data_IF_297220519149
#
_entry.id   IF_297220519149
#
_cell.length_a   1.000
_cell.length_b   1.000
_cell.length_c   1.000
_cell.angle_alpha   90.00
_cell.angle_beta   90.00
_cell.angle_gamma   90.00
#
_symmetry.space_group_name_H-M   'P 1'
#
loop_
_entity.id
_entity.type
_entity.pdbx_description
1 polymer ?
#
# COMPACT_ATOMS: atom_id res chain seq x y z
N UNK A 1 -5.69 -19.75 -33.72
CA UNK A 1 -5.38 -19.15 -32.64
C UNK A 1 -6.72 -18.56 -31.95
N UNK A 2 -8.21 -19.27 -32.22
CA UNK A 2 -9.61 -19.31 -31.61
C UNK A 2 -9.53 -20.64 -30.48
N UNK A 3 -8.32 -21.32 -30.23
CA UNK A 3 -8.22 -22.87 -29.73
C UNK A 3 -7.57 -22.21 -28.59
N UNK A 4 -6.28 -21.76 -28.42
CA UNK A 4 -5.99 -21.02 -27.52
C UNK A 4 -6.81 -20.77 -26.52
N UNK A 5 -6.83 -19.25 -26.63
CA UNK A 5 -7.86 -18.90 -25.47
C UNK A 5 -9.08 -19.49 -24.78
N UNK A 6 -9.67 -20.64 -25.82
CA UNK A 6 -10.40 -21.59 -24.97
C UNK A 6 -9.86 -22.54 -24.31
N UNK A 7 -8.70 -22.53 -23.96
CA UNK A 7 -7.79 -23.30 -23.00
C UNK A 7 -7.79 -23.01 -21.69
N UNK A 8 -7.14 -21.28 -22.02
CA UNK A 8 -6.81 -21.31 -20.85
C UNK A 8 -7.79 -20.87 -19.74
N UNK A 9 -9.16 -20.92 -20.46
CA UNK A 9 -10.40 -20.55 -19.55
C UNK A 9 -11.33 -21.55 -19.41
N UNK A 10 -10.97 -22.56 -20.01
CA UNK A 10 -11.31 -24.54 -19.37
C UNK A 10 -10.46 -24.67 -18.42
N UNK A 11 -8.99 -24.45 -18.04
CA UNK A 11 -8.54 -24.98 -17.04
C UNK A 11 -8.80 -24.24 -15.73
N UNK A 12 -9.95 -23.12 -15.82
CA UNK A 12 -10.26 -22.40 -14.53
C UNK A 12 -11.56 -23.37 -14.53
N UNK A 13 -12.11 -23.69 -15.23
CA UNK A 13 -13.87 -24.05 -15.51
C UNK A 13 -13.74 -25.46 -14.94
N UNK A 14 -12.88 -26.41 -14.59
CA UNK A 14 -12.69 -27.99 -14.19
C UNK A 14 -12.59 -28.32 -12.54
N UNK A 15 -13.15 -27.41 -11.72
CA UNK A 15 -13.92 -27.99 -10.24
C UNK A 15 -15.32 -28.45 -10.43
N UNK A 16 -15.33 -29.79 -10.36
CA UNK A 16 -16.05 -30.72 -9.99
C UNK A 16 -17.45 -30.09 -9.84
N UNK A 17 -18.64 -30.36 -9.64
CA UNK A 17 -19.66 -30.64 -8.74
C UNK A 17 -19.61 -31.15 -7.93
N UNK A 18 -19.81 -30.62 -6.74
CA UNK A 18 -19.89 -31.59 -5.54
C UNK A 18 -21.47 -31.98 -5.66
N UNK A 19 -21.74 -33.38 -5.47
CA UNK A 19 -23.08 -33.47 -5.50
C UNK A 19 -23.29 -33.04 -4.23
N UNK A 20 -24.77 -32.26 -4.34
CA UNK A 20 -25.80 -31.75 -3.28
C UNK A 20 -26.00 -33.64 -2.62
N UNK A 21 -26.24 -33.17 -1.10
CA UNK A 21 -26.26 -34.50 -0.13
C UNK A 21 -27.75 -34.04 0.06
N UNK A 22 -28.57 -34.94 0.36
CA UNK A 22 -29.87 -35.17 0.57
C UNK A 22 -30.57 -34.14 1.45
N UNK A 23 -31.60 -32.94 1.42
CA UNK A 23 -32.13 -32.53 2.15
C UNK A 23 -32.82 -33.29 2.89
N UNK A 24 -32.80 -32.88 4.33
CA UNK A 24 -34.21 -33.67 4.94
C UNK A 24 -35.08 -33.56 5.10
N UNK A 25 -36.47 -34.29 4.96
CA UNK A 25 -37.93 -33.73 5.11
C UNK A 25 -38.02 -32.99 6.10
N UNK A 26 -39.04 -32.15 5.53
CA UNK A 26 -39.39 -30.95 7.13
C UNK A 26 -40.32 -31.74 7.68
N UNK A 27 -40.10 -31.22 8.61
CA UNK A 27 -40.67 -31.45 9.98
C UNK A 27 -42.40 -31.81 9.74
N UNK A 28 -43.16 -33.04 9.87
CA UNK A 28 -44.61 -33.33 9.74
C UNK A 28 -45.69 -32.73 10.54
N UNK A 29 -45.62 -31.77 11.55
CA UNK A 29 -46.41 -31.11 12.42
C UNK A 29 -45.47 -29.58 12.89
N UNK A 30 -46.63 -28.57 13.35
CA UNK A 30 -46.28 -27.33 13.59
C UNK A 30 -45.50 -27.94 15.40
N UNK A 31 -46.26 -28.72 16.14
CA UNK A 31 -45.69 -28.92 17.73
C UNK A 31 -44.34 -29.75 17.55
N UNK A 32 -44.31 -30.32 16.52
CA UNK A 32 -43.06 -30.94 16.39
C UNK A 32 -41.80 -30.08 16.20
N UNK A 33 -41.95 -29.16 15.37
CA UNK A 33 -41.12 -28.10 14.86
C UNK A 33 -41.07 -26.75 16.36
N UNK A 34 -41.96 -26.77 17.28
CA UNK A 34 -41.59 -25.97 18.91
C UNK A 34 -40.45 -26.90 19.87
N UNK A 35 -40.72 -27.98 19.33
CA UNK A 35 -39.76 -28.86 20.55
C UNK A 35 -38.62 -29.05 20.07
N UNK A 36 -38.11 -29.20 18.50
CA UNK A 36 -37.09 -29.15 17.82
C UNK A 36 -36.21 -27.71 18.01
N UNK A 37 -36.92 -26.73 18.21
CA UNK A 37 -36.26 -25.53 18.14
C UNK A 37 -36.06 -25.11 20.11
N UNK A 38 -36.91 -25.62 21.11
CA UNK A 38 -36.50 -25.66 22.58
C UNK A 38 -35.39 -26.50 22.55
N UNK A 39 -35.54 -27.92 21.93
CA UNK A 39 -34.39 -28.82 22.42
C UNK A 39 -32.58 -27.80 21.65
N UNK A 40 -32.82 -27.11 20.87
CA UNK A 40 -31.56 -26.48 20.34
C UNK A 40 -31.11 -25.34 21.35
N UNK A 41 -32.43 -24.26 21.80
CA UNK A 41 -32.17 -23.15 22.61
C UNK A 41 -31.65 -23.67 23.94
N UNK A 42 -31.61 -25.33 24.48
CA UNK A 42 -31.09 -25.14 25.55
C UNK A 42 -29.78 -26.16 25.31
N UNK A 43 -29.43 -26.52 24.32
CA UNK A 43 -27.81 -26.94 23.82
C UNK A 43 -26.81 -25.85 22.86
N UNK A 44 -27.23 -24.57 22.88
CA UNK A 44 -25.97 -23.49 22.36
C UNK A 44 -24.98 -23.78 23.63
N UNK A 45 -24.26 -24.18 23.83
CA UNK A 45 -22.71 -23.63 24.24
C UNK A 45 -22.43 -22.93 24.45
N UNK A 46 -22.50 -22.20 26.04
CA UNK A 46 -21.65 -20.50 26.10
C UNK A 46 -21.07 -20.22 24.99
N UNK A 47 -21.20 -19.22 24.14
CA UNK A 47 -20.06 -18.70 23.41
C UNK A 47 -18.68 -18.77 24.43
N UNK A 48 -17.51 -19.01 23.68
CA UNK A 48 -16.44 -19.21 24.22
C UNK A 48 -15.85 -17.53 25.17
N UNK A 49 -15.27 -17.30 26.43
CA UNK A 49 -15.45 -15.65 27.04
C UNK A 49 -14.19 -15.55 25.55
N UNK A 50 -14.10 -14.83 25.04
CA UNK A 50 -13.13 -13.63 24.30
C UNK A 50 -12.04 -13.25 25.66
N UNK A 51 -10.53 -14.47 24.98
CA UNK A 51 -9.70 -13.97 25.90
C UNK A 51 -9.55 -12.35 25.73
N UNK A 52 -8.96 -11.75 27.01
CA UNK A 52 -7.93 -10.12 27.07
C UNK A 52 -7.55 -9.78 25.86
N UNK A 53 -6.91 -10.74 25.00
CA UNK A 53 -6.12 -10.29 23.89
C UNK A 53 -7.70 -10.08 22.80
N UNK A 54 -8.35 -10.95 22.54
CA UNK A 54 -9.59 -10.70 21.44
C UNK A 54 -10.44 -9.45 21.86
N UNK A 55 -10.37 -9.05 23.28
CA UNK A 55 -11.63 -8.20 23.39
C UNK A 55 -10.94 -6.92 22.88
N UNK A 56 -9.61 -6.31 22.97
CA UNK A 56 -8.88 -5.17 22.90
C UNK A 56 -8.36 -5.28 21.65
N UNK A 57 -7.57 -6.35 21.44
CA UNK A 57 -7.11 -6.29 19.67
C UNK A 57 -7.50 -6.98 18.47
N UNK A 58 -7.38 -6.27 18.22
CA UNK A 58 -7.95 -6.57 16.18
C UNK A 58 -6.94 -6.52 15.46
N UNK A 59 -6.57 -7.84 15.20
CA UNK A 59 -5.64 -7.79 13.92
C UNK A 59 -6.47 -7.99 12.52
N UNK A 60 -6.16 -7.04 11.64
CA UNK A 60 -6.37 -7.44 10.02
C UNK A 60 -5.60 -7.26 8.92
N UNK A 61 -5.78 -8.32 8.22
CA UNK A 61 -4.42 -8.34 7.14
C UNK A 61 -5.26 -8.55 6.20
N UNK A 62 -4.44 -8.27 4.56
CA UNK A 62 -4.82 -8.37 3.29
C UNK A 62 -3.21 -8.79 2.86
N UNK A 63 -2.76 -10.22 2.05
CA UNK A 63 -2.07 -10.62 1.43
C UNK A 63 -2.49 -10.84 0.31
N UNK A 64 -1.63 -10.29 -0.69
CA UNK A 64 -1.97 -10.43 -2.13
C UNK A 64 -1.07 -11.08 -3.48
N UNK A 65 -0.69 -11.23 -4.24
CA UNK A 65 0.11 -12.04 -5.13
C UNK A 65 -0.81 -11.28 -6.17
N UNK A 66 -0.42 -10.44 -7.48
CA UNK A 66 -0.95 -9.96 -8.44
C UNK A 66 0.18 -10.34 -9.53
N UNK A 67 -0.36 -10.86 -10.51
CA UNK A 67 0.56 -11.37 -11.57
C UNK A 67 -0.33 -10.55 -13.11
N UNK A 68 0.57 -9.97 -13.87
CA UNK A 68 -0.05 -9.57 -15.48
C UNK A 68 0.96 -9.87 -16.27
N UNK A 69 0.60 -9.91 -17.23
CA UNK A 69 1.44 -10.63 -18.72
C UNK A 69 0.80 -9.71 -20.13
N UNK A 70 1.85 -9.18 -20.80
CA UNK A 70 1.81 -9.12 -22.08
C UNK A 70 2.38 -9.81 -23.29
N UNK A 71 1.61 -10.46 -23.55
CA UNK A 71 2.34 -11.42 -24.87
C UNK A 71 2.26 -10.65 -26.27
N UNK A 72 2.55 -10.41 -27.08
CA UNK A 72 2.50 -9.97 -28.53
C UNK A 72 3.27 -10.87 -29.15
N UNK A 73 2.17 -11.25 -30.50
CA UNK A 73 3.51 -12.04 -31.28
C UNK A 73 2.92 -11.40 -32.94
N UNK A 74 3.86 -11.04 -33.55
CA UNK A 74 3.76 -10.55 -34.73
C UNK A 74 2.78 -9.06 -34.68
N UNK A 75 3.26 -8.45 -33.87
CA UNK A 75 2.40 -7.11 -33.56
C UNK A 75 2.94 -5.65 -34.00
N UNK A 76 2.45 -5.10 -34.81
CA UNK A 76 2.80 -4.35 -35.91
C UNK A 76 2.82 -2.32 -35.12
N UNK A 77 2.00 -2.67 -33.74
CA UNK A 77 1.94 -1.52 -33.34
C UNK A 77 2.89 -1.01 -32.34
N UNK A 78 3.78 -1.65 -32.23
CA UNK A 78 5.18 -1.49 -31.30
C UNK A 78 4.63 -2.42 -29.64
N UNK A 79 5.68 -2.32 -29.15
CA UNK A 79 5.43 -2.59 -27.53
C UNK A 79 6.32 -3.70 -27.05
N UNK A 80 6.14 -4.04 -26.08
CA UNK A 80 7.40 -5.47 -25.56
C UNK A 80 6.65 -6.31 -24.71
N UNK A 81 6.80 -7.84 -24.82
CA UNK A 81 6.61 -8.61 -24.01
C UNK A 81 7.14 -8.19 -22.97
N UNK A 82 6.29 -8.51 -21.73
CA UNK A 82 6.14 -8.95 -20.31
C UNK A 82 5.36 -9.31 -19.08
N UNK A 83 6.68 -9.75 -18.24
CA UNK A 83 5.69 -10.79 -17.28
C UNK A 83 5.90 -10.00 -16.03
N UNK A 84 4.77 -9.60 -15.18
CA UNK A 84 5.32 -8.92 -13.40
C UNK A 84 4.65 -9.66 -12.72
N UNK A 85 5.27 -9.49 -11.37
CA UNK A 85 4.08 -10.33 -10.35
C UNK A 85 4.72 -9.36 -9.14
N UNK A 86 3.64 -9.18 -8.36
CA UNK A 86 3.80 -8.34 -7.03
C UNK A 86 2.80 -9.00 -6.05
N UNK A 87 3.85 -9.30 -4.81
CA UNK A 87 3.73 -9.93 -3.89
C UNK A 87 3.33 -8.46 -2.63
N UNK A 88 2.17 -8.19 -2.00
CA UNK A 88 2.14 -7.36 -0.85
C UNK A 88 1.15 -8.09 -0.15
N UNK A 89 1.18 -6.95 0.88
CA UNK A 89 1.11 -7.10 2.41
C UNK A 89 0.54 -6.21 3.04
N UNK A 90 -0.48 -5.72 3.68
CA UNK A 90 -1.25 -5.23 4.25
C UNK A 90 -1.51 -5.53 6.05
N UNK A 91 -0.54 -5.18 6.94
CA UNK A 91 -1.39 -5.56 7.99
C UNK A 91 -1.82 -4.53 9.08
N UNK A 92 -2.62 -4.71 10.26
CA UNK A 92 -3.27 -3.41 11.12
C UNK A 92 -3.72 -4.37 12.30
N UNK A 93 -2.83 -3.92 13.25
CA UNK A 93 -2.90 -4.14 14.93
C UNK A 93 -3.86 -3.11 15.39
N UNK A 94 -4.88 -2.97 15.89
CA UNK A 94 -5.61 -1.88 16.84
C UNK A 94 -6.24 -2.85 17.85
N UNK A 95 -5.66 -1.39 18.81
CA UNK A 95 -6.12 -1.75 19.87
C UNK A 95 -7.35 -0.51 20.75
N UNK A 96 -7.86 -0.58 21.48
CA UNK A 96 -9.27 0.00 21.84
C UNK A 96 -9.37 -0.62 23.35
N UNK A 97 -9.11 -0.15 24.50
CA UNK A 97 -9.71 -0.04 25.63
C UNK A 97 -10.05 1.43 26.08
N UNK A 98 -11.39 1.87 27.07
CA UNK A 98 -11.73 3.11 27.00
C UNK A 98 -11.58 4.24 26.41
N UNK A 99 -10.59 5.23 26.94
CA UNK A 99 -10.17 6.21 26.56
C UNK A 99 -8.43 5.96 25.42
N UNK A 100 -8.19 4.78 24.86
CA UNK A 100 -6.68 4.64 24.28
C UNK A 100 -7.36 3.86 23.43
N UNK A 101 -6.69 4.36 22.43
CA UNK A 101 -6.57 3.42 21.27
C UNK A 101 -4.78 3.30 20.80
N UNK A 102 -4.64 2.35 19.84
CA UNK A 102 -3.44 2.20 19.57
C UNK A 102 -3.26 1.19 18.32
N UNK A 103 -2.92 1.99 17.25
CA UNK A 103 -3.15 1.55 15.79
C UNK A 103 -1.75 1.35 15.77
N UNK A 104 -1.44 0.49 15.05
CA UNK A 104 0.11 -0.13 14.01
C UNK A 104 -0.37 -1.03 12.86
N UNK A 105 0.27 -0.40 11.83
CA UNK A 105 -0.03 -0.85 10.22
C UNK A 105 1.51 -0.93 9.80
N UNK A 106 1.01 -2.12 9.21
CA UNK A 106 2.95 -2.47 8.30
C UNK A 106 2.42 -2.80 6.88
N UNK A 107 2.52 -2.11 6.27
CA UNK A 107 2.56 -1.94 4.31
C UNK A 107 3.41 -2.37 3.88
N UNK A 108 3.66 -3.21 2.81
CA UNK A 108 4.86 -4.01 2.03
C UNK A 108 4.48 -4.47 0.20
N UNK A 109 4.92 -3.84 -0.91
CA UNK A 109 5.01 -4.51 -1.49
C UNK A 109 6.49 -4.91 -1.90
N UNK A 110 6.31 -6.01 -2.70
CA UNK A 110 7.75 -6.51 -3.57
C UNK A 110 7.04 -6.85 -4.74
N UNK A 111 7.73 -6.66 -5.94
CA UNK A 111 7.65 -6.74 -7.47
C UNK A 111 8.86 -7.14 -8.06
N UNK A 112 8.81 -7.90 -9.18
CA UNK A 112 9.55 -8.50 -10.53
C UNK A 112 8.77 -7.81 -11.96
N UNK A 113 9.56 -7.59 -12.58
CA UNK A 113 9.40 -7.47 -14.10
C UNK A 113 10.00 -8.29 -14.93
N UNK A 114 9.58 -9.12 -15.49
CA UNK A 114 10.60 -9.70 -16.66
C UNK A 114 10.07 -9.13 -18.14
N UNK A 115 11.19 -8.64 -18.81
CA UNK A 115 11.31 -8.00 -19.68
C UNK A 115 12.36 -8.59 -21.17
N UNK A 116 11.80 -9.66 -21.80
CA UNK A 116 12.57 -10.71 -22.73
C UNK A 116 13.78 -9.30 -23.77
N UNK A 117 12.89 -8.14 -24.26
CA UNK A 117 13.64 -7.59 -25.60
C UNK A 117 14.16 -6.55 -24.62
N UNK A 118 14.52 -6.69 -23.31
CA UNK A 118 15.45 -5.48 -23.07
C UNK A 118 17.38 -5.67 -22.71
N UNK A 119 18.24 -5.04 -22.22
CA UNK A 119 19.36 -5.67 -21.76
C UNK A 119 19.33 -6.32 -20.40
N UNK A 120 18.39 -5.85 -19.68
CA UNK A 120 18.46 -6.04 -18.59
C UNK A 120 16.45 -6.71 -18.57
N UNK A 121 16.79 -8.07 -18.64
CA UNK A 121 15.54 -8.41 -18.43
C UNK A 121 14.46 -8.99 -17.41
N UNK A 122 15.25 -9.18 -16.23
CA UNK A 122 14.63 -9.11 -14.87
C UNK A 122 14.89 -7.71 -14.22
N UNK A 123 14.02 -7.39 -13.45
CA UNK A 123 13.91 -5.71 -13.21
C UNK A 123 12.63 -5.59 -11.71
N UNK A 124 13.87 -4.91 -10.88
CA UNK A 124 12.34 -4.38 -9.75
C UNK A 124 11.22 -4.01 -10.41
N UNK A 125 10.16 -4.09 -9.88
CA UNK A 125 8.96 -3.32 -10.54
C UNK A 125 8.35 -2.50 -9.12
N UNK A 126 8.26 -3.54 -8.23
CA UNK A 126 8.20 -2.87 -6.73
C UNK A 126 9.04 -2.51 -5.56
N UNK A 127 9.37 -2.27 -4.70
CA UNK A 127 9.97 -2.08 -3.21
C UNK A 127 9.72 -1.27 -2.36
N UNK A 128 8.43 -1.75 -1.53
CA UNK A 128 7.90 -0.72 -0.46
C UNK A 128 8.25 -1.35 0.92
N UNK A 129 8.73 -0.45 2.00
CA UNK A 129 8.26 -1.13 3.26
C UNK A 129 7.62 0.13 3.96
N UNK A 130 6.88 0.59 4.49
CA UNK A 130 6.21 1.17 5.09
C UNK A 130 5.35 0.75 6.92
N UNK A 131 6.20 1.56 7.85
CA UNK A 131 5.57 1.34 9.14
C UNK A 131 4.83 2.44 9.55
N UNK A 132 4.03 2.29 10.18
CA UNK A 132 3.45 3.36 10.97
C UNK A 132 2.29 2.98 12.24
N UNK A 133 2.88 3.36 13.37
CA UNK A 133 2.75 3.33 14.40
C UNK A 133 1.51 4.61 15.25
N UNK A 134 0.34 4.71 15.97
CA UNK A 134 -0.61 5.64 16.08
C UNK A 134 -0.72 5.54 17.37
N UNK A 135 -0.33 6.15 18.53
CA UNK A 135 -1.17 6.01 20.02
C UNK A 135 -2.45 7.69 20.06
N UNK A 136 -3.36 7.06 20.41
CA UNK A 136 -4.36 8.07 20.94
C UNK A 136 -5.17 8.07 22.15
N UNK A 137 -4.82 9.27 23.03
CA UNK A 137 -6.15 9.32 24.34
C UNK A 137 -6.74 10.05 23.38
N UNK A 138 -8.46 9.56 24.09
CA UNK A 138 -9.81 10.16 24.09
C UNK A 138 -9.86 11.03 25.01
N UNK A 139 -9.83 12.41 24.65
CA UNK A 139 -10.37 13.47 26.04
C UNK A 139 -11.26 14.12 25.97
N UNK A 140 -11.98 13.89 24.17
CA UNK A 140 -13.58 14.14 24.05
C UNK A 140 -13.98 13.48 22.83
N UNK A 141 -15.23 13.34 22.60
CA UNK A 141 -16.13 11.78 21.81
C UNK A 141 -15.58 12.67 20.08
N UNK A 142 -14.96 11.67 19.59
CA UNK A 142 -14.22 11.59 18.44
C UNK A 142 -13.10 12.16 18.21
N UNK A 143 -12.16 13.20 19.19
CA UNK A 143 -11.16 13.97 19.24
C UNK A 143 -10.02 13.26 20.25
N UNK A 144 -8.90 12.83 19.45
CA UNK A 144 -7.73 11.89 20.25
C UNK A 144 -6.64 12.92 19.93
N UNK A 145 -5.84 13.18 21.55
CA UNK A 145 -4.87 13.77 21.39
C UNK A 145 -3.87 12.32 21.21
N UNK A 146 -3.19 12.41 20.16
CA UNK A 146 -1.93 11.46 19.48
C UNK A 146 -0.55 11.74 18.94
N UNK A 147 0.23 10.85 19.22
CA UNK A 147 1.63 10.46 18.82
C UNK A 147 1.15 9.50 17.85
N UNK A 148 2.00 9.82 16.81
CA UNK A 148 2.58 9.09 15.94
C UNK A 148 3.84 9.12 15.13
N UNK A 149 4.08 7.68 14.76
CA UNK A 149 5.98 7.67 14.49
C UNK A 149 5.39 6.34 13.13
N UNK A 150 6.33 7.08 12.25
CA UNK A 150 5.89 6.52 10.83
C UNK A 150 8.14 6.04 10.62
N UNK A 151 7.98 5.24 9.24
CA UNK A 151 9.21 4.95 9.03
C UNK A 151 8.96 4.03 7.38
N UNK A 152 9.70 4.55 6.30
CA UNK A 152 9.46 4.06 5.11
C UNK A 152 10.66 4.31 4.53
N UNK A 153 11.07 3.18 3.51
CA UNK A 153 11.99 2.56 2.98
C UNK A 153 12.01 1.57 1.96
N UNK A 154 13.13 1.21 1.60
CA UNK A 154 12.98 0.38 0.42
C UNK A 154 13.74 -1.12 0.93
N UNK A 155 13.54 -2.40 0.15
CA UNK A 155 14.52 -3.40 1.16
C UNK A 155 15.60 -3.74 0.08
N UNK A 156 16.27 -3.26 -0.92
CA UNK A 156 17.59 -3.27 -1.16
C UNK A 156 17.70 -2.91 -2.55
N UNK A 157 18.94 -2.64 -3.28
CA UNK A 157 18.96 -2.04 -4.69
C UNK A 157 18.12 -1.98 -5.25
N UNK A 158 18.05 -1.14 -5.99
CA UNK A 158 16.93 -0.22 -6.94
C UNK A 158 18.12 0.40 -7.88
N UNK A 159 17.31 0.51 -9.32
CA UNK A 159 17.50 0.98 -10.60
C UNK A 159 16.82 1.76 -11.19
N UNK A 160 17.02 2.62 -11.92
CA UNK A 160 16.72 3.17 -13.32
C UNK A 160 17.12 2.74 -14.76
N UNK A 161 16.50 2.66 -15.70
CA UNK A 161 17.31 1.95 -17.25
C UNK A 161 16.43 3.47 -17.94
N UNK A 162 17.88 3.42 -18.26
CA UNK A 162 17.68 4.40 -19.60
C UNK A 162 18.54 4.03 -20.66
N UNK A 163 17.90 4.91 -21.79
CA UNK A 163 19.18 4.71 -23.18
C UNK A 163 20.02 5.45 -22.81
N UNK A 164 21.38 4.66 -23.12
CA UNK A 164 22.50 5.95 -23.29
C UNK A 164 22.55 6.59 -24.60
N UNK A 165 23.67 7.25 -25.11
CA UNK A 165 23.50 7.83 -26.41
C UNK A 165 23.99 6.87 -28.03
N UNK A 166 24.63 5.90 -27.09
CA UNK A 166 24.71 4.44 -28.09
C UNK A 166 23.61 3.65 -28.25
N UNK A 167 22.31 3.98 -27.80
CA UNK A 167 21.41 3.26 -28.02
C UNK A 167 21.24 2.09 -27.15
N UNK A 168 22.56 1.92 -26.23
CA UNK A 168 22.64 0.70 -25.27
C UNK A 168 22.02 0.95 -24.17
N UNK A 169 20.87 0.16 -23.15
CA UNK A 169 20.23 0.17 -22.21
C UNK A 169 21.60 0.37 -21.01
N UNK A 170 21.43 1.35 -20.08
CA UNK A 170 22.41 1.64 -18.71
C UNK A 170 21.18 1.42 -17.82
N UNK A 171 21.56 1.15 -16.84
CA UNK A 171 21.15 0.96 -15.41
C UNK A 171 22.01 2.15 -14.75
N UNK A 172 21.16 2.93 -13.77
CA UNK A 172 21.65 3.89 -13.04
C UNK A 172 21.19 3.39 -11.83
N UNK A 173 21.98 3.57 -10.52
CA UNK A 173 21.41 3.11 -9.08
C UNK A 173 20.96 4.66 -8.61
N UNK A 174 19.29 3.96 -7.92
CA UNK A 174 18.51 4.71 -7.75
C UNK A 174 18.34 5.35 -6.46
N UNK A 175 18.05 3.75 -5.45
CA UNK A 175 17.83 3.80 -4.04
C UNK A 175 18.41 2.33 -3.58
N UNK A 176 18.23 2.28 -2.14
CA UNK A 176 18.85 1.08 -1.59
C UNK A 176 17.99 0.93 -0.09
N UNK A 177 17.86 -0.14 0.87
CA UNK A 177 17.59 0.11 2.21
C UNK A 177 18.07 1.32 2.74
N UNK A 178 17.74 2.41 3.71
CA UNK A 178 18.00 3.47 4.16
C UNK A 178 18.15 4.64 3.05
N UNK A 179 17.97 4.44 2.25
CA UNK A 179 18.53 5.47 0.53
C UNK A 179 17.83 5.63 -0.19
N UNK A 180 16.77 6.74 -0.12
CA UNK A 180 16.29 6.87 0.74
C UNK A 180 15.77 5.87 1.79
N UNK A 181 15.46 6.52 3.39
CA UNK A 181 14.52 6.44 4.61
C UNK A 181 14.03 7.52 4.79
N UNK A 182 12.64 7.73 4.89
CA UNK A 182 11.85 8.28 5.73
C UNK A 182 11.10 7.78 7.66
N UNK A 183 12.11 8.62 8.41
CA UNK A 183 11.50 8.28 9.64
C UNK A 183 10.81 9.83 10.09
N UNK A 184 9.54 9.80 10.68
CA UNK A 184 8.46 10.47 11.22
C UNK A 184 8.08 10.28 12.31
N UNK A 185 8.06 11.95 13.31
CA UNK A 185 8.09 11.57 14.40
C UNK A 185 6.70 13.04 14.97
N UNK A 186 5.57 12.66 15.44
CA UNK A 186 4.82 13.66 15.27
C UNK A 186 3.08 13.66 16.47
N UNK A 187 3.06 14.90 17.05
CA UNK A 187 2.34 15.01 17.95
C UNK A 187 1.17 15.85 17.37
N UNK A 188 -0.24 15.36 17.85
CA UNK A 188 -1.37 16.53 16.82
C UNK A 188 -2.87 15.84 17.53
N UNK A 189 -3.37 16.24 17.01
CA UNK A 189 -4.95 16.04 17.25
C UNK A 189 -5.41 15.22 16.29
N UNK A 190 -5.99 14.03 16.18
CA UNK A 190 -6.82 13.24 15.53
C UNK A 190 -8.28 13.05 15.81
N UNK A 191 -9.00 13.73 14.66
CA UNK A 191 -10.74 13.61 14.81
C UNK A 191 -10.96 12.44 14.12
N UNK A 192 -11.58 11.36 14.61
CA UNK A 192 -12.20 10.26 14.02
C UNK A 192 -13.98 10.33 14.35
N UNK A 193 -14.79 10.88 13.27
CA UNK A 193 -16.06 11.23 13.32
C UNK A 193 -16.91 10.14 13.04
N UNK A 194 -16.48 9.01 12.28
CA UNK A 194 -16.91 7.59 12.35
C UNK A 194 -15.59 6.19 12.11
N UNK A 195 -15.91 5.61 11.78
CA UNK A 195 -14.76 4.26 11.37
C UNK A 195 -14.63 4.25 9.99
N UNK A 196 -15.22 5.37 9.03
CA UNK A 196 -14.81 5.57 7.85
C UNK A 196 -13.72 6.87 6.86
N UNK A 197 -13.89 7.81 8.30
CA UNK A 197 -13.05 9.01 8.02
C UNK A 197 -11.81 9.46 9.35
N UNK A 198 -10.97 9.64 9.01
CA UNK A 198 -10.05 10.34 9.76
C UNK A 198 -8.94 11.23 9.60
N UNK A 199 -8.83 12.08 10.21
CA UNK A 199 -8.28 13.43 9.73
C UNK A 199 -7.51 14.16 11.60
N UNK A 200 -5.93 14.01 11.04
CA UNK A 200 -5.06 14.35 11.69
C UNK A 200 -4.20 15.28 11.55
N UNK A 201 -4.11 16.53 12.18
CA UNK A 201 -3.11 17.67 12.68
C UNK A 201 -2.17 17.79 13.25
N UNK A 202 -1.43 17.71 13.12
CA UNK A 202 0.09 18.18 13.77
C UNK A 202 0.79 19.39 14.00
N UNK A 203 0.73 20.15 14.87
CA UNK A 203 1.58 21.19 14.15
C UNK A 203 3.10 21.14 14.67
N UNK A 204 3.01 20.38 15.63
CA UNK A 204 4.82 19.89 15.77
C UNK A 204 5.03 18.49 15.57
N UNK A 205 5.64 18.52 13.85
CA UNK A 205 6.07 17.09 13.70
C UNK A 205 7.75 16.91 13.17
N UNK A 206 8.33 16.15 13.35
CA UNK A 206 9.93 16.16 12.82
C UNK A 206 10.19 14.71 12.14
N UNK A 207 10.57 15.05 11.04
CA UNK A 207 11.07 14.09 9.95
C UNK A 207 12.49 14.14 9.83
N UNK A 208 12.93 13.22 9.49
CA UNK A 208 14.36 12.41 9.28
C UNK A 208 14.28 12.29 7.86
N UNK A 209 14.84 12.48 7.17
CA UNK A 209 15.66 12.06 5.79
C UNK A 209 16.95 11.22 5.98
N UNK A 210 17.01 9.94 5.96
CA UNK A 210 18.10 9.27 5.78
C UNK A 210 18.43 8.56 4.30
N UNK A 211 19.80 9.13 3.80
CA UNK A 211 20.93 8.15 2.46
C UNK A 211 22.10 8.43 3.21
N UNK A 212 22.49 6.61 3.00
CA UNK A 212 24.00 6.25 3.58
C UNK A 212 24.07 6.22 2.05
N UNK A 213 25.85 6.62 2.20
CA UNK A 213 26.62 7.08 1.07
C UNK A 213 27.10 5.26 0.70
N UNK A 214 27.30 5.30 -0.45
CA UNK A 214 27.96 4.13 -1.00
C UNK A 214 29.60 4.68 -1.36
N UNK A 215 30.33 3.45 -1.22
CA UNK A 215 32.01 3.33 -1.67
C UNK A 215 31.65 3.52 -3.05
N UNK A 216 30.74 3.13 -3.77
CA UNK A 216 30.82 3.20 -5.25
C UNK A 216 30.23 4.56 -5.46
N UNK A 217 29.92 5.55 -5.16
CA UNK A 217 28.62 6.53 -4.87
C UNK A 217 29.80 7.85 -5.27
N UNK A 218 30.74 8.06 -5.87
CA UNK A 218 32.41 8.91 -5.40
C UNK A 218 31.25 10.28 -5.73
N UNK A 219 29.88 10.89 -6.18
CA UNK A 219 29.22 12.62 -6.70
C UNK A 219 28.51 12.52 -5.66
N UNK A 220 28.08 11.64 -4.81
CA UNK A 220 27.27 11.94 -4.01
C UNK A 220 25.77 12.22 -4.51
N UNK A 221 25.13 11.46 -5.90
CA UNK A 221 24.32 11.61 -6.34
C UNK A 221 22.62 11.26 -6.04
N UNK A 222 22.40 10.22 -4.92
CA UNK A 222 21.64 10.60 -4.14
C UNK A 222 21.02 11.13 -3.03
N UNK A 223 22.68 12.02 -2.73
CA UNK A 223 22.53 12.68 -1.59
C UNK A 223 21.39 14.44 -2.13
N UNK A 224 21.94 14.49 -3.22
CA UNK A 224 21.72 15.72 -3.71
C UNK A 224 20.44 15.21 -4.58
N UNK A 225 19.94 14.01 -4.77
CA UNK A 225 18.30 13.89 -5.42
C UNK A 225 17.23 13.63 -4.34
N UNK A 226 17.85 13.46 -3.04
CA UNK A 226 17.24 13.60 -1.87
C UNK A 226 17.16 14.67 -1.09
N UNK A 227 18.04 15.71 -1.16
CA UNK A 227 18.25 16.83 -0.55
C UNK A 227 18.67 16.71 0.89
N UNK A 228 19.71 15.45 0.88
CA UNK A 228 20.30 15.53 1.68
C UNK A 228 21.85 16.39 1.93
N UNK A 229 22.29 16.85 2.76
CA UNK A 229 24.17 17.44 2.41
C UNK A 229 24.82 16.12 2.57
N UNK A 230 25.93 16.53 1.66
CA UNK A 230 26.90 15.61 0.85
C UNK A 230 28.12 14.90 2.07
N UNK A 231 27.47 16.06 3.21
CA UNK A 231 28.71 15.67 4.38
C UNK A 231 27.93 14.90 5.63
N UNK A 232 26.84 14.74 5.23
CA UNK A 232 26.02 14.18 6.25
C UNK A 232 24.72 12.89 5.73
N UNK A 233 24.47 12.08 6.47
CA UNK A 233 23.89 10.69 6.48
C UNK A 233 22.53 10.48 6.16
N UNK A 234 21.96 11.90 6.85
CA UNK A 234 20.61 12.46 7.31
C UNK A 234 20.30 13.86 7.32
N UNK A 235 19.27 14.23 6.72
CA UNK A 235 18.66 15.81 7.23
C UNK A 235 17.03 15.37 8.02
N UNK A 236 17.31 16.37 9.08
CA UNK A 236 16.59 16.31 10.21
C UNK A 236 15.63 17.52 9.61
N UNK A 237 13.99 18.02 9.87
CA UNK A 237 13.30 18.80 9.16
C UNK A 237 12.19 18.55 10.57
N UNK A 238 12.09 19.81 11.19
CA UNK A 238 10.92 20.42 12.13
C UNK A 238 9.80 21.09 11.03
N UNK A 239 8.42 20.18 11.33
CA UNK A 239 7.34 21.07 10.06
C UNK A 239 6.17 20.52 11.17
N UNK A 240 5.44 20.60 10.40
CA UNK A 240 3.76 20.39 10.54
C UNK A 240 3.11 18.92 9.77
N UNK A 241 2.25 18.50 10.08
CA UNK A 241 1.77 17.40 9.25
C UNK A 241 0.57 17.21 9.54
N UNK A 242 -0.32 17.51 8.11
CA UNK A 242 -2.04 16.63 8.25
C UNK A 242 -1.65 15.54 7.06
N UNK A 243 -2.90 14.79 8.03
CA UNK A 243 -3.13 13.44 7.53
C UNK A 243 -4.65 13.10 7.21
N UNK A 244 -5.11 12.96 6.59
CA UNK A 244 -6.51 12.87 6.25
C UNK A 244 -7.06 11.20 5.77
N UNK A 245 -7.98 10.18 5.93
CA UNK A 245 -7.60 9.07 5.22
C UNK A 245 -9.29 9.10 5.11
N UNK A 246 -9.69 7.75 4.81
CA UNK A 246 -10.66 7.08 4.21
C UNK A 246 -10.79 5.63 4.33
N UNK A 247 -11.65 5.40 5.17
CA UNK A 247 -11.50 3.96 4.96
C UNK A 247 -12.89 3.03 4.63
N UNK A 248 -13.36 3.02 3.60
CA UNK A 248 -14.74 2.36 2.96
C UNK A 248 -15.13 1.27 2.62
N UNK A 249 -16.11 0.58 3.04
CA UNK A 249 -16.71 -0.82 2.16
C UNK A 249 -17.85 -0.63 2.32
N UNK A 250 -18.49 -0.08 0.74
CA UNK A 250 -20.11 0.41 1.04
C UNK A 250 -20.91 -1.06 1.02
N UNK A 251 -20.22 -2.63 -0.01
CA UNK A 251 -20.77 -3.46 -0.17
C UNK A 251 -19.98 -4.31 0.23
N UNK A 252 -20.10 -5.94 0.80
CA UNK A 252 -19.22 -6.75 0.51
C UNK A 252 -18.33 -6.89 -0.40
N UNK A 253 -17.47 -7.20 0.08
CA UNK A 253 -16.24 -7.26 -0.87
C UNK A 253 -15.33 -5.87 -1.75
N UNK A 254 -16.03 -5.19 -1.31
CA UNK A 254 -15.53 -4.00 -2.20
C UNK A 254 -15.00 -2.37 -1.35
N UNK A 255 -13.49 -2.45 -1.10
CA UNK A 255 -13.33 -2.04 -0.35
C UNK A 255 -12.17 -0.67 -0.91
N UNK A 256 -12.75 0.49 -0.49
CA UNK A 256 -11.79 1.88 -0.93
C UNK A 256 -11.40 2.58 0.05
N UNK A 257 -9.84 3.01 -0.42
CA UNK A 257 -8.28 3.14 0.43
C UNK A 257 -8.25 4.66 0.29
N UNK A 258 -7.83 5.66 1.07
CA UNK A 258 -7.78 7.00 0.30
C UNK A 258 -6.60 7.50 1.58
N UNK A 259 -5.71 7.86 1.49
CA UNK A 259 -4.95 8.42 2.47
C UNK A 259 -3.54 9.14 1.87
N UNK A 260 -3.94 11.03 2.31
CA UNK A 260 -3.79 12.19 1.75
C UNK A 260 -2.16 12.61 2.91
N UNK A 261 -1.43 12.22 2.65
CA UNK A 261 -0.23 13.23 4.20
C UNK A 261 0.47 14.38 3.33
N UNK A 262 0.41 15.32 3.94
CA UNK A 262 0.86 17.09 3.59
C UNK A 262 2.40 16.61 4.76
N UNK A 263 3.07 17.31 4.50
CA UNK A 263 4.42 18.20 5.41
C UNK A 263 4.66 19.37 4.88
N UNK A 264 5.14 20.66 5.90
CA UNK A 264 5.43 21.14 5.56
C UNK A 264 6.90 21.55 6.53
N UNK A 265 7.85 22.10 6.52
CA UNK A 265 9.29 22.21 7.03
C UNK A 265 8.93 23.64 7.57
N UNK A 266 9.36 23.83 8.68
CA UNK A 266 9.22 25.36 9.26
C UNK A 266 10.98 26.06 9.17
N UNK A 267 11.31 25.44 8.48
CA UNK A 267 13.03 25.43 7.45
C UNK A 267 12.10 26.36 6.19
N UNK A 268 12.92 28.00 5.81
CA UNK A 268 12.14 27.77 4.18
C UNK A 268 10.65 28.54 4.06
N UNK A 269 9.93 29.49 4.26
CA UNK A 269 8.94 29.88 3.26
C UNK A 269 7.43 28.27 4.20
N UNK A 270 7.00 28.83 5.69
CA UNK A 270 5.56 28.16 5.91
C UNK A 270 4.74 28.13 5.25
N UNK A 271 4.18 26.97 4.68
CA UNK A 271 3.04 26.40 3.58
C UNK A 271 3.67 27.37 2.24
N UNK A 272 5.09 27.49 2.03
CA UNK A 272 5.13 27.28 0.86
C UNK A 272 6.12 25.90 0.06
N UNK A 273 6.44 25.40 0.69
CA UNK A 273 7.07 24.07 0.77
C UNK A 273 6.39 22.90 1.05
N UNK A 274 5.35 22.35 0.22
CA UNK A 274 4.31 20.98 0.90
C UNK A 274 5.12 19.86 0.07
N UNK A 275 5.57 18.73 0.65
CA UNK A 275 5.24 17.66 0.30
C UNK A 275 3.81 17.01 0.26
N UNK A 276 3.45 16.41 -1.02
CA UNK A 276 2.15 15.86 -1.12
C UNK A 276 2.46 14.34 -1.14
N UNK A 277 1.98 13.16 -0.41
CA UNK A 277 1.94 11.99 -0.83
C UNK A 277 -0.06 11.48 -0.50
N UNK A 278 -0.28 11.21 -1.79
CA UNK A 278 -1.91 10.90 -1.96
C UNK A 278 -1.40 9.37 -2.34
N UNK A 279 -2.00 8.57 -1.60
CA UNK A 279 -2.71 6.82 -2.20
C UNK A 279 -3.57 6.89 -2.05
N UNK A 280 -4.30 6.14 -3.26
CA UNK A 280 -5.35 5.86 -3.08
C UNK A 280 -5.77 4.26 -3.95
N UNK A 281 -6.80 3.94 -3.05
CA UNK A 281 -6.82 2.25 -3.58
C UNK A 281 -8.50 1.78 -3.80
N UNK A 282 -8.90 0.83 -4.81
CA UNK A 282 -9.95 0.37 -4.55
C UNK A 282 -9.35 -1.11 -5.10
N UNK A 283 -10.38 -2.02 -3.88
CA UNK A 283 -10.53 -3.55 -4.22
C UNK A 283 -11.45 -3.91 -3.98
N UNK A 284 -11.84 -5.19 -5.31
CA UNK A 284 -12.88 -5.64 -5.13
C UNK A 284 -13.09 -7.16 -5.35
N UNK A 285 -13.33 -7.73 -4.30
CA UNK A 285 -13.34 -9.22 -3.97
C UNK A 285 -14.52 -9.89 -4.28
N UNK A 286 -14.39 -10.30 -5.83
CA UNK A 286 -15.55 -11.25 -6.31
C UNK A 286 -15.67 -12.14 -6.12
N UNK A 287 -14.53 -13.08 -5.57
CA UNK A 287 -14.66 -14.65 -5.14
C UNK A 287 -13.50 -14.54 -3.94
N UNK A 288 -13.70 -15.74 -3.26
CA UNK A 288 -13.05 -15.91 -1.68
C UNK A 288 -12.17 -15.80 -2.19
N UNK A 289 -11.20 -15.96 -3.10
CA UNK A 289 -9.41 -15.50 -2.81
C UNK A 289 -9.08 -14.58 -4.39
N UNK A 290 -10.26 -14.27 -5.42
CA UNK A 290 -9.71 -13.61 -6.30
C UNK A 290 -10.14 -12.04 -5.78
N UNK A 291 -9.25 -11.24 -6.27
CA UNK A 291 -9.71 -9.67 -6.55
C UNK A 291 -9.33 -9.11 -7.84
N UNK A 292 -9.78 -7.36 -7.49
CA UNK A 292 -9.05 -6.57 -8.44
C UNK A 292 -9.05 -5.52 -7.99
N UNK A 293 -7.37 -5.17 -8.24
CA UNK A 293 -7.18 -3.82 -7.53
C UNK A 293 -6.98 -2.81 -8.38
N UNK A 294 -7.44 -1.69 -8.25
CA UNK A 294 -6.57 -0.44 -8.59
C UNK A 294 -6.25 0.28 -7.76
N UNK A 295 -4.73 0.92 -7.72
CA UNK A 295 -3.76 1.23 -6.88
C UNK A 295 -3.45 2.74 -7.79
N UNK A 296 -3.61 3.62 -7.40
CA UNK A 296 -2.86 5.06 -7.54
C UNK A 296 -1.98 5.77 -6.49
N UNK A 297 -1.23 6.66 -6.94
CA UNK A 297 -0.24 7.06 -5.90
C UNK A 297 -0.04 8.42 -6.56
N UNK A 298 0.18 9.67 -6.21
CA UNK A 298 0.45 10.75 -6.15
C UNK A 298 1.40 11.06 -5.58
N UNK A 299 2.69 11.72 -5.79
CA UNK A 299 3.47 12.55 -4.97
C UNK A 299 4.16 14.08 -5.27
N UNK A 300 4.49 14.87 -4.67
CA UNK A 300 5.23 16.10 -4.69
C UNK A 300 6.17 16.02 -3.35
N UNK A 301 7.23 16.14 -3.70
CA UNK A 301 8.20 16.44 -2.94
C UNK A 301 8.93 17.61 -3.12
N UNK A 302 9.07 18.45 -2.65
CA UNK A 302 9.99 20.09 -2.72
C UNK A 302 11.39 19.62 -3.40
N UNK A 303 12.00 18.54 -1.68
CA UNK A 303 13.29 18.48 -1.90
C UNK A 303 13.48 17.29 -3.12
N UNK A 304 12.91 16.75 -3.87
CA UNK A 304 13.03 16.02 -4.69
C UNK A 304 13.64 16.30 -6.15
N UNK A 305 14.15 16.65 -6.75
CA UNK A 305 14.58 17.00 -7.97
C UNK A 305 14.59 15.70 -9.27
N UNK A 306 14.01 16.39 -9.89
CA UNK A 306 13.49 14.46 -11.21
C UNK A 306 13.36 15.92 -12.83
N UNK A 307 14.69 14.97 -13.30
CA UNK A 307 15.62 15.01 -14.61
C UNK A 307 13.93 15.10 -15.90
N UNK A 308 13.75 16.23 -16.54
CA UNK A 308 12.88 16.22 -17.21
C UNK A 308 12.91 16.76 -18.51
N UNK A 309 12.92 16.80 -19.87
CA UNK A 309 13.15 17.40 -21.31
C UNK A 309 11.46 18.00 -21.63
N UNK A 310 11.71 19.45 -21.62
CA UNK A 310 10.71 20.42 -22.50
C UNK A 310 10.71 20.50 -23.73
N UNK A 311 9.41 20.73 -24.12
CA UNK A 311 9.19 20.72 -25.94
C UNK A 311 10.08 20.90 -26.63
N UNK A 312 10.76 22.04 -26.18
CA UNK A 312 12.30 22.45 -27.12
C UNK A 312 13.56 21.45 -26.89
N UNK A 313 13.59 20.46 -26.12
CA UNK A 313 14.86 19.98 -25.59
C UNK A 313 15.25 19.71 -25.01
N UNK A 314 15.46 21.12 -24.00
CA UNK A 314 15.88 21.42 -22.79
C UNK A 314 16.36 20.17 -21.84
N UNK A 315 16.84 20.11 -21.43
CA UNK A 315 16.84 19.10 -19.68
C UNK A 315 16.88 19.86 -18.39
N UNK A 316 16.13 19.71 -17.86
CA UNK A 316 15.54 20.99 -16.45
C UNK A 316 15.94 19.15 -15.42
N UNK A 317 16.11 20.21 -14.26
CA UNK A 317 16.32 19.22 -13.26
C UNK A 317 15.12 20.29 -11.48
N UNK A 318 13.87 19.71 -11.29
CA UNK A 318 13.24 20.33 -10.30
C UNK A 318 11.95 19.63 -9.91
N UNK A 319 11.47 19.78 -8.88
CA UNK A 319 10.61 19.36 -8.01
C UNK A 319 9.24 19.06 -9.08
N UNK A 320 8.69 17.69 -8.86
CA UNK A 320 7.51 17.67 -9.78
C UNK A 320 6.75 16.51 -9.38
N UNK A 321 5.44 16.72 -9.92
CA UNK A 321 4.47 15.49 -9.41
C UNK A 321 4.92 14.17 -10.28
N UNK A 322 4.34 13.33 -9.06
CA UNK A 322 5.26 12.05 -9.67
C UNK A 322 3.51 11.47 -9.59
N UNK A 323 2.74 10.39 -10.43
CA UNK A 323 1.75 9.62 -10.55
C UNK A 323 2.37 8.11 -10.77
N UNK A 324 1.89 7.15 -10.10
CA UNK A 324 1.66 5.88 -10.53
C UNK A 324 0.44 5.47 -10.59
N UNK A 325 -0.19 4.32 -11.57
CA UNK A 325 -1.14 3.64 -11.20
C UNK A 325 -0.64 1.96 -11.80
N UNK A 326 -1.41 1.59 -10.57
CA UNK A 326 -1.41 -0.23 -11.15
C UNK A 326 -2.63 -0.95 -10.85
N UNK A 327 -2.82 -1.87 -11.75
CA UNK A 327 -4.09 -2.35 -11.96
C UNK A 327 -4.04 -3.87 -12.05
N UNK A 328 -4.17 -4.29 -11.48
CA UNK A 328 -3.99 -6.03 -10.48
C UNK A 328 -5.13 -6.97 -10.77
N UNK A 329 -5.09 -8.06 -11.28
CA UNK A 329 -6.25 -9.10 -10.84
C UNK A 329 -5.06 -9.88 -10.29
N UNK A 330 -5.03 -10.32 -9.09
CA UNK A 330 -4.32 -11.16 -8.02
C UNK A 330 -5.87 -12.38 -7.27
N UNK A 331 -4.67 -13.00 -6.30
CA UNK A 331 -5.12 -14.01 -5.55
C UNK A 331 -4.91 -13.12 -3.87
N UNK A 332 -5.86 -13.13 -2.75
CA UNK A 332 -5.47 -12.53 -2.03
C UNK A 332 -6.39 -12.61 -0.97
N UNK A 333 -5.94 -13.22 0.55
CA UNK A 333 -6.17 -13.65 1.64
C UNK A 333 -6.21 -12.39 2.40
N UNK A 334 -7.46 -12.51 2.71
CA UNK A 334 -8.18 -11.45 3.92
C UNK A 334 -8.75 -12.16 5.51
N UNK A 335 -7.91 -11.38 6.42
CA UNK A 335 -8.35 -11.93 7.75
C UNK A 335 -8.42 -10.58 8.72
#
# INVERSE_FOLDING_TARGET
MKKLLFFVLMSIFSFQAVKAQDNPEPPATPAEAVDAVEAVADTVAPEPELTNWQKYWKLTGLVTFNLSETMQWNWAAGGNNNGMGILACNLKLAYKKDNISWETTFDSDYGWMWTPSTAFKWRKSNDKIVFSTKFGWEFHKTWYLTVMAGFKSHYHDGYEYKLGDDRVEVKTYAYNWLSPSYSDLSVGIDWKPNDIFTVYLSPVAGRITTVLQRNDDTLHTLHAKYGVPDTLNFKAELGATFKAGVNYSPVKGLKILSTLTLFTPYKKHVFGNIDVDWDFAISYQFWKVLNVTLSTSLKYYDAVNIEWTDKQGNVHNSPRVQFREIIGLGIGYSF
#
